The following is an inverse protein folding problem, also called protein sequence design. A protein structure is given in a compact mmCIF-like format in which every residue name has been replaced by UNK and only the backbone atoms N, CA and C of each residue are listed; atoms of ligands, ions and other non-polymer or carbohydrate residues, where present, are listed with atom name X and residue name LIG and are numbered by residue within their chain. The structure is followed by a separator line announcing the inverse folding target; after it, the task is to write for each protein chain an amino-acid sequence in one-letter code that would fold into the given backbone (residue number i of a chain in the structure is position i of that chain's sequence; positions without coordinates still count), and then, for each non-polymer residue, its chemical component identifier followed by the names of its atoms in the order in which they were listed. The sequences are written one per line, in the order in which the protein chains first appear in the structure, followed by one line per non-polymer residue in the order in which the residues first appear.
data_IF_591424205278
#
_entry.id   IF_591424205278
#
_cell.length_a   1.000
_cell.length_b   1.000
_cell.length_c   1.000
_cell.angle_alpha   90.00
_cell.angle_beta   90.00
_cell.angle_gamma   90.00
#
_symmetry.space_group_name_H-M   'P 1'
#
loop_
_entity.id
_entity.type
_entity.pdbx_description
1 polymer ?
#
# COMPACT_ATOMS: atom_id res chain seq x y z
N UNK A 1 -16.45 -1.06 -27.88
CA UNK A 1 -16.72 -0.42 -26.31
C UNK A 1 -15.83 -0.38 -25.64
N UNK A 2 -15.49 0.12 -25.24
CA UNK A 2 -14.25 0.13 -24.00
C UNK A 2 -15.05 0.26 -22.80
N UNK A 3 -14.65 -1.24 -22.13
CA UNK A 3 -15.21 -1.45 -20.47
C UNK A 3 -14.93 0.10 -19.65
N UNK A 4 -15.42 0.82 -19.00
CA UNK A 4 -14.40 1.99 -17.99
C UNK A 4 -13.92 0.99 -17.11
N UNK A 5 -13.14 1.45 -16.63
CA UNK A 5 -12.05 0.63 -15.30
C UNK A 5 -12.57 1.09 -14.38
N UNK A 6 -13.92 1.12 -14.01
CA UNK A 6 -14.45 1.84 -13.01
C UNK A 6 -15.33 0.70 -12.02
N UNK A 7 -15.50 -0.43 -12.87
CA UNK A 7 -16.33 -1.81 -12.22
C UNK A 7 -15.58 -2.66 -11.58
N UNK A 8 -14.41 -2.06 -10.38
CA UNK A 8 -13.57 -3.01 -9.57
C UNK A 8 -13.55 -2.31 -8.39
N UNK A 9 -14.65 -1.58 -7.60
CA UNK A 9 -15.96 -2.95 -6.89
C UNK A 9 -16.93 -2.36 -6.19
N UNK A 10 -18.27 -1.24 -7.27
CA UNK A 10 -19.13 -0.80 -6.30
C UNK A 10 -19.80 -1.17 -5.25
N UNK A 11 -19.41 -2.83 -4.64
CA UNK A 11 -20.24 -3.51 -4.18
C UNK A 11 -19.63 -3.34 -2.46
N UNK A 12 -18.36 -2.83 -2.73
CA UNK A 12 -17.79 -2.58 -1.05
C UNK A 12 -18.22 -1.08 -0.39
N UNK A 13 -17.65 -0.23 -1.79
CA UNK A 13 -18.37 1.04 -1.35
C UNK A 13 -19.74 1.24 -0.61
N UNK A 14 -20.65 0.30 -1.02
CA UNK A 14 -22.49 0.40 -0.56
C UNK A 14 -22.27 -0.41 1.21
N UNK A 15 -21.54 -1.39 1.35
CA UNK A 15 -21.76 -2.40 2.20
C UNK A 15 -20.54 -2.08 3.55
N UNK A 16 -19.43 -1.53 3.18
CA UNK A 16 -18.15 -0.75 4.19
C UNK A 16 -18.88 0.44 5.04
N UNK A 17 -18.75 -0.10 6.23
CA UNK A 17 -19.23 0.83 7.13
C UNK A 17 -18.65 2.39 7.13
N UNK A 18 -17.15 2.21 7.03
CA UNK A 18 -16.17 3.48 6.92
C UNK A 18 -16.84 4.32 5.19
N UNK A 19 -17.08 3.59 4.28
CA UNK A 19 -17.77 4.12 3.11
C UNK A 19 -18.75 5.27 3.52
N UNK A 20 -19.77 4.73 4.49
CA UNK A 20 -21.41 4.84 4.65
C UNK A 20 -20.70 6.07 5.58
N UNK A 21 -20.09 6.48 6.31
CA UNK A 21 -19.24 7.38 7.58
C UNK A 21 -18.80 8.46 6.50
N UNK A 22 -17.80 8.12 5.45
CA UNK A 22 -17.08 8.87 4.87
C UNK A 22 -17.82 10.08 3.41
N UNK A 23 -19.53 9.32 3.02
CA UNK A 23 -20.30 9.86 2.15
C UNK A 23 -21.46 9.85 2.94
N UNK A 24 -21.58 10.74 4.24
CA UNK A 24 -22.44 11.10 5.19
C UNK A 24 -23.74 10.32 4.87
N UNK A 25 -23.70 8.78 4.98
CA UNK A 25 -24.73 8.35 4.93
C UNK A 25 -25.05 7.17 6.12
N UNK A 26 -23.76 7.15 7.27
CA UNK A 26 -24.21 7.20 8.57
C UNK A 26 -24.43 8.25 9.69
N UNK A 27 -25.64 8.46 10.24
CA UNK A 27 -25.57 9.89 10.97
C UNK A 27 -25.35 9.76 12.56
N UNK A 28 -24.97 8.48 12.65
CA UNK A 28 -24.78 8.49 14.28
C UNK A 28 -23.46 8.72 14.52
N UNK A 29 -22.70 8.64 13.34
CA UNK A 29 -21.00 8.46 13.71
C UNK A 29 -20.58 10.40 13.99
N UNK A 30 -19.56 10.75 15.03
CA UNK A 30 -19.29 11.59 15.33
C UNK A 30 -18.37 12.48 14.07
N UNK A 31 -18.80 12.64 12.87
CA UNK A 31 -17.83 13.11 12.81
C UNK A 31 -16.74 14.40 13.23
N UNK A 32 -15.29 14.57 12.91
CA UNK A 32 -14.81 15.30 13.69
C UNK A 32 -14.08 16.36 13.17
N UNK A 33 -13.45 15.81 11.62
CA UNK A 33 -13.37 16.79 10.66
C UNK A 33 -13.15 16.16 9.01
N UNK A 34 -13.53 16.61 7.76
CA UNK A 34 -13.84 16.61 6.91
C UNK A 34 -13.39 17.02 5.32
N UNK A 35 -12.86 16.65 4.41
CA UNK A 35 -12.32 17.67 3.04
C UNK A 35 -12.76 16.28 2.08
N UNK A 36 -12.26 16.59 0.79
CA UNK A 36 -12.26 16.45 -0.24
C UNK A 36 -11.82 15.08 -0.43
N UNK A 37 -11.11 14.57 0.25
CA UNK A 37 -10.34 13.20 0.55
C UNK A 37 -10.37 12.40 1.75
N UNK A 38 -10.50 12.82 2.86
CA UNK A 38 -10.85 12.21 4.00
C UNK A 38 -11.68 12.29 4.99
N UNK A 39 -11.97 11.51 6.01
CA UNK A 39 -13.12 11.97 6.95
C UNK A 39 -12.03 11.52 8.23
N UNK A 40 -12.42 12.36 9.21
CA UNK A 40 -11.72 11.88 10.85
C UNK A 40 -13.07 11.85 11.48
N UNK A 41 -12.91 10.95 12.45
CA UNK A 41 -13.89 10.22 13.03
C UNK A 41 -13.93 9.82 14.50
N UNK A 42 -14.65 9.42 15.58
CA UNK A 42 -14.16 8.91 17.00
C UNK A 42 -14.38 7.55 16.24
N UNK A 43 -13.45 6.74 17.39
CA UNK A 43 -13.37 5.46 17.84
C UNK A 43 -14.45 4.95 18.30
N UNK A 44 -15.66 4.04 18.27
CA UNK A 44 -16.80 3.88 19.30
C UNK A 44 -16.07 2.84 20.04
N UNK A 45 -15.44 2.38 20.17
CA UNK A 45 -14.27 1.42 21.45
C UNK A 45 -13.08 2.12 21.50
N UNK A 46 -12.81 3.49 22.04
CA UNK A 46 -11.41 4.06 22.75
C UNK A 46 -10.73 2.96 23.03
N UNK A 47 -9.43 3.21 22.46
CA UNK A 47 -8.44 2.57 23.01
C UNK A 47 -7.57 3.15 23.71
N UNK A 48 -7.69 5.06 23.95
CA UNK A 48 -6.69 5.94 24.58
C UNK A 48 -7.90 7.15 25.24
N UNK A 49 -7.61 7.81 25.56
CA UNK A 49 -9.03 8.92 25.90
C UNK A 49 -9.08 9.55 25.04
N UNK A 50 -8.25 9.73 23.68
CA UNK A 50 -8.29 10.49 22.45
C UNK A 50 -8.00 9.11 21.59
N UNK A 51 -9.21 8.58 20.71
CA UNK A 51 -8.89 7.56 19.96
C UNK A 51 -9.71 7.81 18.52
N UNK A 52 -9.10 8.09 17.14
CA UNK A 52 -9.84 8.83 16.40
C UNK A 52 -9.66 8.16 15.17
N UNK A 53 -10.02 8.03 14.26
CA UNK A 53 -9.87 7.01 13.07
C UNK A 53 -9.96 8.39 11.43
N UNK A 54 -8.85 7.76 10.89
CA UNK A 54 -8.56 9.03 9.95
C UNK A 54 -8.74 8.14 8.29
N UNK A 55 -9.68 7.89 7.53
CA UNK A 55 -9.97 7.74 6.33
C UNK A 55 -10.34 8.06 5.20
N UNK A 56 -9.47 7.75 4.12
CA UNK A 56 -9.88 8.18 3.15
C UNK A 56 -11.57 8.01 2.63
N UNK A 57 -12.04 8.70 1.82
CA UNK A 57 -13.58 8.98 0.91
C UNK A 57 -13.48 7.55 -0.23
N UNK A 58 -12.03 7.68 -0.75
CA UNK A 58 -12.14 6.43 -2.04
C UNK A 58 -11.41 5.28 -0.64
N UNK A 59 -12.67 4.47 -1.36
CA UNK A 59 -12.40 2.77 -0.65
C UNK A 59 -10.66 2.11 -1.08
N UNK A 60 -9.85 1.97 0.17
CA UNK A 60 -8.48 1.24 0.08
C UNK A 60 -8.52 0.07 0.90
N UNK A 61 -8.52 -1.13 0.64
CA UNK A 61 -9.27 -2.06 1.50
C UNK A 61 -8.02 -2.06 3.08
N UNK A 62 -6.90 -2.03 2.93
CA UNK A 62 -6.13 -2.13 3.77
C UNK A 62 -4.72 -1.17 3.43
N UNK A 63 -4.06 -1.00 4.70
CA UNK A 63 -2.64 -0.79 4.17
C UNK A 63 -1.56 -1.52 3.30
N UNK A 64 -1.77 -2.93 3.32
CA UNK A 64 -1.32 -3.71 2.47
C UNK A 64 -1.96 -3.57 0.83
N UNK A 65 -2.81 -2.75 0.19
CA UNK A 65 -2.68 -2.34 -0.91
C UNK A 65 -1.82 -1.32 -1.27
N UNK A 66 -1.85 -0.37 -0.24
CA UNK A 66 -0.52 0.80 -0.60
C UNK A 66 0.17 0.76 -0.81
N UNK A 67 0.84 1.52 -2.23
CA UNK A 67 1.97 1.56 -2.95
C UNK A 67 2.67 3.14 -3.07
N UNK A 68 3.76 3.24 -3.78
CA UNK A 68 4.30 4.67 -3.68
C UNK A 68 3.83 5.78 -4.21
N UNK A 69 2.70 5.40 -4.84
CA UNK A 69 1.66 6.85 -5.43
C UNK A 69 0.98 6.75 -4.25
N UNK A 70 1.04 6.28 -2.91
CA UNK A 70 0.08 6.70 -1.71
C UNK A 70 0.72 7.33 -0.81
N UNK A 71 2.02 7.42 -1.08
CA UNK A 71 3.02 8.05 0.42
C UNK A 71 2.24 9.54 0.93
N UNK A 72 1.86 10.28 -0.33
CA UNK A 72 1.28 11.66 -0.07
C UNK A 72 0.00 11.48 0.77
N UNK A 73 -0.72 9.95 0.43
CA UNK A 73 -2.27 10.34 0.79
C UNK A 73 -2.08 10.03 2.75
N UNK A 74 -0.80 8.74 3.12
CA UNK A 74 -0.63 8.56 4.14
C UNK A 74 -0.57 9.48 4.74
N UNK A 75 0.76 10.42 4.40
CA UNK A 75 1.51 12.01 5.10
C UNK A 75 -0.25 12.52 5.28
N UNK A 76 -0.95 12.68 4.44
CA UNK A 76 -2.48 13.85 4.81
C UNK A 76 -2.98 13.20 5.60
N UNK A 77 -3.14 11.68 5.98
CA UNK A 77 -3.87 11.23 6.89
C UNK A 77 -3.62 11.35 8.50
N UNK A 78 -1.99 11.62 8.16
CA UNK A 78 -1.63 11.91 9.43
C UNK A 78 -1.69 13.19 9.85
N UNK A 79 -1.36 14.53 8.97
CA UNK A 79 -1.77 15.57 9.28
C UNK A 79 -3.01 15.92 9.99
N UNK A 80 -3.68 14.84 8.76
CA UNK A 80 -5.50 15.07 9.88
C UNK A 80 -5.49 14.65 10.78
N UNK A 81 -4.91 13.82 11.52
CA UNK A 81 -4.97 13.19 12.83
C UNK A 81 -4.47 14.36 14.19
N UNK A 82 -3.17 14.58 13.59
CA UNK A 82 -2.62 15.65 14.80
C UNK A 82 -3.26 17.03 14.48
N UNK A 83 -3.78 17.42 13.06
CA UNK A 83 -4.54 18.54 13.44
C UNK A 83 -5.72 18.25 14.19
N UNK A 84 -6.86 17.29 14.23
CA UNK A 84 -7.74 16.61 15.04
C UNK A 84 -7.40 17.02 16.52
N UNK A 85 -6.58 16.48 16.79
CA UNK A 85 -5.48 16.62 18.35
C UNK A 85 -5.21 17.61 18.53
N UNK A 86 -4.69 18.43 17.71
CA UNK A 86 -4.76 20.47 18.33
C UNK A 86 -6.27 21.07 18.33
N UNK A 87 -7.27 20.24 17.93
CA UNK A 87 -8.47 21.24 17.45
C UNK A 87 -9.41 20.50 19.02
N UNK A 88 -8.59 19.34 19.41
CA UNK A 88 -9.11 18.83 20.57
C UNK A 88 -8.26 19.27 22.12
N UNK A 89 -7.49 20.30 21.74
CA UNK A 89 -6.81 20.38 22.99
C UNK A 89 -5.19 19.88 23.48
N UNK A 90 -5.19 18.62 22.56
CA UNK A 90 -3.77 18.21 23.11
C UNK A 90 -2.81 18.82 22.79
N UNK A 91 -1.87 19.37 23.40
CA UNK A 91 -0.74 19.49 23.00
C UNK A 91 0.80 19.14 23.17
N UNK A 92 0.53 18.08 23.57
CA UNK A 92 1.56 17.04 23.68
C UNK A 92 1.30 16.17 22.64
N UNK A 93 2.16 16.41 21.54
CA UNK A 93 2.55 15.83 20.42
C UNK A 93 3.76 14.72 20.45
N UNK A 94 4.41 14.54 21.67
CA UNK A 94 5.02 13.57 21.71
C UNK A 94 4.81 12.07 22.30
N UNK A 95 3.67 12.39 22.93
CA UNK A 95 2.74 11.19 23.55
C UNK A 95 1.93 10.53 22.57
N UNK A 96 2.09 10.87 21.61
CA UNK A 96 0.88 10.14 20.40
C UNK A 96 1.15 9.00 19.99
N UNK A 97 0.38 8.00 19.52
CA UNK A 97 0.78 7.09 18.50
C UNK A 97 -0.50 6.83 17.27
N UNK A 98 0.36 7.67 16.11
CA UNK A 98 -0.33 7.44 14.74
C UNK A 98 0.05 5.97 14.18
N UNK A 99 -0.58 5.27 13.12
CA UNK A 99 -0.34 3.98 12.40
C UNK A 99 -1.42 3.47 12.32
N UNK A 100 -1.44 2.02 11.42
CA UNK A 100 -2.12 1.17 11.10
C UNK A 100 -2.40 -0.44 11.52
N UNK A 101 -3.46 -1.24 11.68
CA UNK A 101 -3.65 -2.04 11.68
C UNK A 101 -3.01 -3.00 10.84
N UNK A 102 -2.63 -4.05 11.04
CA UNK A 102 -2.00 -4.74 9.62
C UNK A 102 -3.09 -6.30 9.37
N UNK A 103 -3.73 -6.40 8.05
CA UNK A 103 -4.31 -7.55 8.18
C UNK A 103 -3.67 -9.53 8.46
N UNK A 104 -4.31 -10.17 9.16
CA UNK A 104 -5.68 -10.15 9.34
C UNK A 104 -6.34 -9.46 10.77
N UNK A 105 -5.46 -8.44 11.23
CA UNK A 105 -5.96 -7.96 12.28
C UNK A 105 -6.72 -6.71 12.72
N UNK A 106 -7.29 -6.43 11.17
CA UNK A 106 -7.94 -5.39 10.56
C UNK A 106 -9.70 -5.83 11.19
N UNK A 107 -10.60 -4.64 11.90
CA UNK A 107 -11.64 -5.17 12.33
C UNK A 107 -12.65 -4.47 11.25
N UNK A 108 -12.07 -3.70 10.35
CA UNK A 108 -13.12 -3.35 9.14
C UNK A 108 -11.37 -2.84 7.99
N UNK A 109 -12.52 -3.67 7.22
CA UNK A 109 -11.38 -4.07 5.55
C UNK A 109 -11.25 -2.40 5.21
N UNK A 110 -11.36 -1.52 5.27
CA UNK A 110 -11.11 0.03 4.55
C UNK A 110 -9.64 0.57 5.68
N UNK A 111 -9.30 1.17 4.88
CA UNK A 111 -7.71 1.80 4.91
C UNK A 111 -7.93 2.74 6.28
N UNK A 112 -7.60 2.90 7.85
CA UNK A 112 -7.93 3.47 8.56
C UNK A 112 -6.89 3.74 8.95
N UNK A 113 -5.91 5.40 9.47
CA UNK A 113 -5.56 5.55 10.25
C UNK A 113 -5.67 5.58 11.75
N UNK A 114 -5.17 4.79 13.20
CA UNK A 114 -5.23 5.10 14.88
C UNK A 114 -4.68 6.45 14.95
N UNK A 115 -5.68 7.42 15.60
CA UNK A 115 -4.80 8.25 15.70
C UNK A 115 -5.31 8.41 17.58
N UNK A 116 -4.04 7.82 18.12
CA UNK A 116 -4.38 8.00 19.62
C UNK A 116 -3.09 9.09 20.79
N UNK A 117 -4.21 9.33 21.81
CA UNK A 117 -3.52 10.50 22.41
C UNK A 117 -4.35 10.21 24.00
N UNK A 118 -3.58 10.61 25.25
CA UNK A 118 -1.88 10.00 25.37
C UNK A 118 -1.76 8.49 24.62
N UNK A 119 -1.06 8.44 24.35
CA UNK A 119 -0.04 6.98 23.99
C UNK A 119 0.17 6.09 25.42
N UNK A 120 0.59 6.50 26.54
CA UNK A 120 1.12 6.20 27.67
C UNK A 120 -0.17 5.96 28.09
N UNK A 121 -1.49 6.52 27.97
CA UNK A 121 -2.71 5.66 28.64
C UNK A 121 -3.42 4.98 27.84
N UNK A 122 -2.85 4.12 26.68
CA UNK A 122 -3.79 3.09 26.30
C UNK A 122 -4.01 2.10 27.35
N UNK A 123 -5.03 1.83 27.04
CA UNK A 123 -5.34 0.66 28.23
C UNK A 123 -4.79 -0.78 28.00
N UNK A 124 -4.56 -1.49 29.14
CA UNK A 124 -3.80 -2.25 29.30
C UNK A 124 -3.86 -3.68 28.47
N UNK A 125 -5.38 -3.80 28.87
CA UNK A 125 -5.97 -5.02 28.16
C UNK A 125 -5.69 -5.16 26.06
N UNK A 126 -5.54 -3.60 26.07
CA UNK A 126 -5.75 -3.27 24.64
C UNK A 126 -4.02 -2.82 23.97
N UNK A 127 -3.18 -2.53 24.44
CA UNK A 127 -2.23 -2.63 24.30
C UNK A 127 -1.10 -3.49 23.69
N UNK A 128 -1.86 -4.08 23.30
CA UNK A 128 -0.76 -5.53 22.42
C UNK A 128 -1.38 -5.23 21.19
N UNK A 129 -2.40 -4.53 20.90
CA UNK A 129 -2.70 -4.14 19.48
C UNK A 129 -2.18 -2.92 18.69
N UNK A 130 -1.17 -2.09 19.63
CA UNK A 130 -0.99 -0.81 19.36
C UNK A 130 0.73 -0.85 19.38
N UNK A 131 1.14 -2.10 19.65
CA UNK A 131 2.67 -2.10 19.95
C UNK A 131 3.62 -1.68 18.19
N UNK A 132 4.37 -0.55 18.52
CA UNK A 132 4.80 -0.21 17.25
C UNK A 132 5.34 -1.25 16.84
N UNK A 133 5.88 -1.37 15.02
CA UNK A 133 6.67 -2.02 14.54
C UNK A 133 6.24 -3.64 14.76
N UNK A 134 5.25 -4.09 15.07
CA UNK A 134 4.61 -5.42 15.35
C UNK A 134 3.68 -6.44 14.19
N UNK A 135 3.76 -7.21 14.25
CA UNK A 135 2.76 -7.66 13.32
C UNK A 135 1.64 -7.22 13.03
N UNK A 136 0.78 -6.36 14.49
CA UNK A 136 -0.23 -6.11 14.58
C UNK A 136 -0.91 -4.80 14.13
N UNK A 137 0.77 -4.00 14.31
CA UNK A 137 0.61 -2.35 14.26
C UNK A 137 1.65 -1.82 13.46
N UNK A 138 1.90 -1.36 12.29
CA UNK A 138 2.69 -0.38 11.46
C UNK A 138 2.35 1.33 12.17
N UNK A 139 3.38 1.94 12.36
CA UNK A 139 3.82 3.28 12.74
C UNK A 139 3.58 4.13 10.65
N UNK A 140 2.68 5.07 10.89
CA UNK A 140 2.45 5.63 9.73
C UNK A 140 3.95 5.91 9.23
N UNK A 141 5.20 6.31 10.04
CA UNK A 141 6.07 7.09 9.45
C UNK A 141 7.10 6.12 8.91
N UNK A 142 6.86 4.50 9.30
CA UNK A 142 7.64 3.56 9.12
C UNK A 142 6.82 2.67 7.44
N UNK A 143 5.63 2.78 7.95
CA UNK A 143 4.83 2.23 6.40
C UNK A 143 4.82 3.46 5.10
N UNK A 144 5.07 4.58 5.48
CA UNK A 144 5.34 5.64 4.05
C UNK A 144 6.52 5.29 4.17
N UNK A 145 7.61 5.00 4.66
CA UNK A 145 9.40 4.80 4.22
C UNK A 145 9.05 3.19 3.62
N UNK A 146 8.41 2.54 3.87
CA UNK A 146 8.48 1.18 3.42
C UNK A 146 7.78 0.81 1.71
N UNK A 147 6.72 2.15 1.84
CA UNK A 147 6.17 1.84 0.49
C UNK A 147 6.93 3.00 -0.24
N UNK A 148 7.65 3.77 0.02
CA UNK A 148 8.52 4.51 -1.10
C UNK A 148 9.17 3.84 -2.18
N UNK A 149 9.95 2.81 -1.42
CA UNK A 149 10.68 1.89 -2.68
C UNK A 149 10.45 0.64 -3.04
N UNK A 150 7.95 0.24 -2.98
CA UNK A 150 7.98 -0.29 -3.64
C UNK A 150 7.70 0.30 -5.05
N UNK A 151 7.88 -0.44 -6.10
CA UNK A 151 7.48 -0.01 -7.17
C UNK A 151 5.85 0.13 -7.37
N UNK A 152 5.54 0.80 -8.09
CA UNK A 152 3.73 1.14 -8.51
C UNK A 152 3.54 0.45 -9.29
N UNK A 153 2.30 -0.44 -8.55
CA UNK A 153 1.67 -1.77 -9.48
C UNK A 153 1.03 -1.01 -11.32
N UNK A 154 2.00 -1.05 -11.92
CA UNK A 154 1.59 -0.84 -13.04
C UNK A 154 1.04 -2.14 -13.41
N UNK A 155 -0.13 -1.70 -14.21
CA UNK A 155 -0.99 -2.85 -14.70
C UNK A 155 -0.26 -3.26 -15.91
N UNK A 156 -0.35 -4.37 -15.86
CA UNK A 156 0.82 -5.25 -16.70
C UNK A 156 -0.29 -5.46 -18.05
N UNK A 157 -1.30 -5.04 -18.09
CA UNK A 157 -1.93 -5.24 -19.28
C UNK A 157 -1.80 -4.28 -20.61
N UNK A 158 -0.54 -3.24 -20.23
CA UNK A 158 -0.26 -2.94 -21.80
C UNK A 158 1.08 -3.07 -21.96
N UNK A 159 1.71 -4.12 -21.83
CA UNK A 159 2.92 -4.74 -22.10
C UNK A 159 2.24 -5.65 -22.51
N UNK A 160 0.82 -6.07 -23.15
CA UNK A 160 0.94 -6.57 -23.91
C UNK A 160 0.58 -6.30 -25.64
N UNK A 161 0.03 -5.20 -25.52
CA UNK A 161 -0.25 -4.69 -26.93
C UNK A 161 1.24 -4.37 -27.54
N UNK A 162 2.83 -4.15 -27.51
CA UNK A 162 3.17 -4.17 -27.79
C UNK A 162 4.51 -5.47 -28.04
N UNK A 163 4.20 -6.58 -27.96
CA UNK A 163 4.18 -8.07 -27.66
C UNK A 163 4.08 -8.61 -29.03
N UNK A 164 3.39 -8.39 -30.08
CA UNK A 164 2.64 -8.50 -31.36
C UNK A 164 3.98 -9.38 -32.21
N UNK A 165 4.72 -8.78 -32.48
CA UNK A 165 6.04 -8.77 -33.35
C UNK A 165 7.16 -10.19 -32.55
N UNK A 166 6.98 -10.97 -31.74
CA UNK A 166 8.23 -11.43 -31.06
C UNK A 166 7.87 -12.93 -31.98
N UNK A 167 8.38 -13.32 -33.52
CA UNK A 167 8.24 -14.25 -33.69
C UNK A 167 9.17 -15.44 -32.72
N UNK A 168 8.44 -16.32 -31.76
CA UNK A 168 9.18 -17.26 -31.07
C UNK A 168 10.38 -16.93 -30.64
N UNK A 169 11.20 -16.74 -29.52
CA UNK A 169 12.07 -16.82 -29.04
C UNK A 169 12.07 -16.48 -27.98
N UNK A 170 11.98 -17.60 -26.58
CA UNK A 170 11.97 -16.87 -24.62
C UNK A 170 12.00 -16.02 -24.57
N UNK A 171 10.93 -15.45 -23.75
CA UNK A 171 10.98 -14.16 -23.08
C UNK A 171 10.92 -14.36 -21.90
N UNK A 172 12.33 -15.24 -21.26
CA UNK A 172 12.32 -15.78 -19.66
C UNK A 172 12.04 -14.30 -18.69
N UNK A 173 10.74 -14.49 -18.15
CA UNK A 173 10.19 -13.60 -16.92
C UNK A 173 10.01 -14.89 -15.91
N UNK A 174 10.55 -14.43 -14.93
CA UNK A 174 10.41 -15.26 -13.17
C UNK A 174 11.84 -15.16 -12.33
N UNK A 175 12.00 -13.82 -11.73
CA UNK A 175 12.08 -14.01 -10.04
C UNK A 175 10.80 -14.02 -9.39
N UNK A 176 9.72 -14.94 -9.19
CA UNK A 176 8.88 -15.09 -7.89
C UNK A 176 9.42 -14.90 -6.37
N UNK A 177 9.85 -13.99 -6.05
CA UNK A 177 10.07 -14.34 -4.20
C UNK A 177 8.70 -14.69 -3.72
N UNK A 178 8.42 -16.08 -3.47
CA UNK A 178 7.56 -16.11 -2.81
C UNK A 178 7.87 -16.58 -1.56
N UNK A 179 7.40 -15.62 -0.79
CA UNK A 179 7.16 -15.83 0.79
C UNK A 179 5.52 -16.63 0.90
N UNK A 180 5.65 -17.78 0.90
CA UNK A 180 4.84 -19.14 1.11
C UNK A 180 5.31 -19.81 2.97
N UNK A 181 3.97 -19.60 3.71
CA UNK A 181 3.67 -20.26 4.92
C UNK A 181 4.47 -21.85 4.81
N UNK A 182 5.11 -22.05 5.90
CA UNK A 182 4.97 -23.86 5.75
C UNK A 182 3.62 -24.74 5.73
N UNK A 183 3.28 -25.19 4.94
CA UNK A 183 2.43 -26.47 4.56
C UNK A 183 3.15 -27.73 4.75
N UNK A 184 3.22 -28.62 6.18
CA UNK A 184 2.40 -29.87 6.06
C UNK A 184 3.84 -31.08 4.97
N UNK A 185 4.65 -31.49 5.57
CA UNK A 185 5.17 -32.47 4.90
C UNK A 185 4.75 -33.70 4.90
N UNK A 186 4.22 -34.39 3.94
CA UNK A 186 4.00 -35.59 4.15
C UNK A 186 4.39 -36.59 3.27
N UNK A 187 5.10 -37.67 3.78
CA UNK A 187 5.97 -38.59 3.32
C UNK A 187 5.28 -39.41 2.27
N UNK A 188 6.43 -39.17 1.29
CA UNK A 188 6.79 -40.79 -0.28
C UNK A 188 7.59 -40.45 -0.44
N UNK A 189 8.58 -42.02 -0.52
CA UNK A 189 9.49 -42.38 -0.62
C UNK A 189 10.54 -42.72 -2.23
N UNK A 190 11.58 -42.99 -2.33
CA UNK A 190 12.68 -43.81 -2.96
C UNK A 190 12.94 -43.24 -4.33
N UNK A 191 13.76 -43.17 -4.20
CA UNK A 191 14.72 -43.12 -5.79
C UNK A 191 16.03 -41.92 -5.88
N UNK A 192 16.61 -42.68 -5.46
CA UNK A 192 18.55 -42.83 -5.66
C UNK A 192 19.52 -42.32 -6.77
N UNK A 193 19.75 -41.37 -6.72
CA UNK A 193 21.24 -41.16 -7.73
C UNK A 193 22.09 -39.66 -7.02
N UNK A 194 23.16 -40.51 -6.47
CA UNK A 194 24.56 -39.71 -6.84
C UNK A 194 24.82 -38.69 -6.82
N UNK A 195 25.62 -38.28 -5.75
CA UNK A 195 26.60 -37.40 -5.66
C UNK A 195 27.65 -37.08 -6.92
N UNK A 196 27.61 -35.74 -7.10
CA UNK A 196 29.27 -35.39 -7.43
C UNK A 196 29.31 -34.06 -7.40
N UNK A 197 30.71 -33.42 -6.82
CA UNK A 197 31.09 -32.43 -6.23
C UNK A 197 31.11 -30.98 -6.90
N UNK A 198 31.61 -29.58 -6.23
CA UNK A 198 32.05 -28.39 -6.11
C UNK A 198 33.33 -28.27 -6.79
N UNK A 199 32.71 -27.06 -8.01
CA UNK A 199 34.05 -26.37 -8.31
C UNK A 199 33.50 -25.28 -9.44
N UNK A 200 33.92 -24.08 -9.11
CA UNK A 200 33.68 -22.51 -9.75
C UNK A 200 32.32 -22.41 -10.02
N UNK A 201 31.92 -21.01 -8.97
CA UNK A 201 30.61 -20.13 -9.33
C UNK A 201 31.45 -18.85 -10.03
N UNK A 202 31.72 -18.72 -11.12
CA UNK A 202 32.01 -17.95 -12.06
C UNK A 202 31.29 -16.13 -11.79
N UNK A 203 31.55 -15.24 -11.01
CA UNK A 203 30.35 -13.83 -10.63
C UNK A 203 30.45 -13.17 -12.47
N UNK A 204 29.35 -13.26 -12.65
CA UNK A 204 29.10 -12.27 -14.02
C UNK A 204 28.76 -11.05 -13.83
N UNK A 205 29.15 -10.16 -13.44
CA UNK A 205 28.68 -8.29 -13.41
C UNK A 205 27.83 -7.76 -14.72
N UNK A 206 26.24 -7.61 -13.75
CA UNK A 206 25.38 -6.56 -14.81
C UNK A 206 26.28 -5.89 -15.80
N UNK A 207 26.67 -6.43 -16.82
CA UNK A 207 26.93 -4.96 -18.18
C UNK A 207 25.32 -4.07 -18.77
N UNK A 208 25.52 -3.12 -18.27
CA UNK A 208 24.49 -2.21 -18.31
C UNK A 208 24.38 -2.10 -20.35
N UNK A 209 22.57 -2.29 -20.12
CA UNK A 209 22.06 -2.15 -21.66
C UNK A 209 21.91 -0.45 -21.63
N UNK A 210 22.69 0.01 -22.57
CA UNK A 210 22.24 1.71 -23.43
C UNK A 210 21.34 1.60 -23.93
N UNK A 211 20.01 2.34 -23.93
CA UNK A 211 19.31 2.40 -24.86
C UNK A 211 19.39 3.31 -25.70
N UNK A 212 19.32 3.04 -27.18
CA UNK A 212 19.61 4.59 -28.14
C UNK A 212 17.96 4.71 -28.14
N UNK A 213 18.09 6.15 -28.42
CA UNK A 213 17.13 7.04 -28.54
C UNK A 213 16.98 6.81 -30.04
N UNK A 214 15.74 6.99 -30.44
CA UNK A 214 15.46 6.86 -31.82
C UNK A 214 14.26 8.34 -31.49
N UNK A 215 15.07 9.86 -31.81
CA UNK A 215 14.35 10.61 -32.52
C UNK A 215 13.97 10.78 -33.73
N UNK A 216 13.10 11.08 -34.23
CA UNK A 216 12.37 11.80 -35.67
C UNK A 216 11.92 12.78 -35.17
N UNK A 217 12.67 14.04 -35.83
CA UNK A 217 12.25 14.93 -35.80
C UNK A 217 12.07 15.47 -37.60
N UNK A 218 10.99 15.41 -38.16
CA UNK A 218 10.90 15.86 -39.73
C UNK A 218 11.05 17.73 -39.59
N UNK A 219 11.84 17.65 -40.56
CA UNK A 219 11.80 19.71 -40.83
C UNK A 219 12.32 19.77 -42.29
N UNK A 220 11.67 20.18 -43.36
CA UNK A 220 11.59 20.25 -44.82
C UNK A 220 12.94 21.78 -44.99
N UNK A 221 13.16 21.79 -46.26
CA UNK A 221 13.43 22.66 -47.32
C UNK A 221 14.80 23.28 -46.78
N UNK A 222 15.89 23.82 -47.36
CA UNK A 222 15.97 24.90 -48.86
C UNK A 222 17.04 24.54 -49.45
N UNK A 223 16.83 23.96 -50.74
CA UNK A 223 18.00 24.18 -51.56
C UNK A 223 18.55 25.43 -52.18
N UNK A 224 19.83 25.73 -51.92
CA UNK A 224 20.62 26.98 -52.43
C UNK A 224 21.63 26.51 -53.36
N UNK A 225 21.44 26.46 -54.91
CA UNK A 225 22.74 26.47 -56.01
C UNK A 225 23.73 27.35 -56.08
N UNK A 226 24.96 26.85 -55.64
CA UNK A 226 25.64 27.95 -57.12
C UNK A 226 25.75 27.64 -58.48
#
# INVERSE_FOLDING_TARGET
MLRNNSELRPEKDETCIFCLIANDQDKETKVLKKNKELVCFSDIYPAAPHHYLVVPIQHIDSCFSLHRGHVGLVKRMAEMGKAVLQDQGITDMEDISLGFHQPPNTSVDHLHLHVLAPRSQIYEALMYKFIPSTYNFVTEELLRNHIKDKAPIVNERKRRESCINCHGFFCRLGEQLLLAPPERVSWLTAGSASYVPSTVAKIYSPKQCIASDIERTEAQLVVTLD
#
